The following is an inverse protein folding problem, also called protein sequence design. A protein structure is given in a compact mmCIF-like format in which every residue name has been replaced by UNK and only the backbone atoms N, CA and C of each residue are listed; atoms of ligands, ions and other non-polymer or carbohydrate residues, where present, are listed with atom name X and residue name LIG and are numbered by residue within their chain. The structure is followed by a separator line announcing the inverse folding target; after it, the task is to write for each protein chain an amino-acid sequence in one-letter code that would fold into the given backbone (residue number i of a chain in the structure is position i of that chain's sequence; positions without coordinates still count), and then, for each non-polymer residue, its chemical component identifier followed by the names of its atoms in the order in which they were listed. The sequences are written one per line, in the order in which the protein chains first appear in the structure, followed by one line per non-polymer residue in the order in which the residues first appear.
data_IF_526511338057
#
_entry.id   IF_526511338057
#
_cell.length_a   1.000
_cell.length_b   1.000
_cell.length_c   1.000
_cell.angle_alpha   90.00
_cell.angle_beta   90.00
_cell.angle_gamma   90.00
#
_symmetry.space_group_name_H-M   'P 1'
#
loop_
_entity.id
_entity.type
_entity.pdbx_description
1 polymer ?
#
# COMPACT_ATOMS: atom_id res chain seq x y z
N UNK A 1 16.79 19.01 15.82
CA UNK A 1 16.96 19.81 14.38
C UNK A 1 18.30 18.60 13.87
N UNK A 2 17.56 17.63 13.45
CA UNK A 2 18.41 17.36 12.76
C UNK A 2 19.04 17.36 10.85
N UNK A 3 19.99 17.54 11.18
CA UNK A 3 21.06 18.01 10.20
C UNK A 3 20.95 17.34 8.92
N UNK A 4 19.84 16.97 7.68
CA UNK A 4 19.92 16.09 6.49
C UNK A 4 20.85 16.95 5.36
N UNK A 5 22.06 16.89 5.59
CA UNK A 5 23.17 17.32 4.68
C UNK A 5 23.47 16.18 4.16
N UNK A 6 23.20 15.42 2.84
CA UNK A 6 23.84 14.91 1.54
C UNK A 6 23.05 13.84 0.97
N UNK A 7 22.31 14.62 -0.52
CA UNK A 7 22.01 13.63 -1.66
C UNK A 7 20.42 13.18 -1.29
N UNK A 8 19.21 13.92 -0.63
CA UNK A 8 18.21 12.68 -0.65
C UNK A 8 17.79 12.09 -1.47
N UNK A 9 18.20 11.13 -1.50
CA UNK A 9 17.19 10.12 -2.65
C UNK A 9 15.77 10.12 -2.60
N UNK A 10 15.64 10.58 -3.69
CA UNK A 10 14.22 11.04 -3.71
C UNK A 10 13.24 9.74 -4.42
N UNK A 11 12.12 8.91 -3.91
CA UNK A 11 11.49 8.09 -4.13
C UNK A 11 10.15 8.36 -4.86
N UNK A 12 10.61 7.44 -6.51
CA UNK A 12 8.87 8.01 -7.30
C UNK A 12 7.74 6.88 -6.62
N UNK A 13 6.85 7.41 -6.33
CA UNK A 13 5.89 6.39 -6.00
C UNK A 13 4.83 6.97 -6.44
N UNK A 14 4.12 5.61 -6.66
CA UNK A 14 2.98 5.32 -7.78
C UNK A 14 1.39 5.05 -7.09
N UNK A 15 0.51 5.33 -6.34
CA UNK A 15 -0.39 4.81 -6.00
C UNK A 15 -1.73 4.11 -6.64
N UNK A 16 -1.96 3.25 -6.41
CA UNK A 16 -3.19 2.28 -7.45
C UNK A 16 -4.17 2.05 -5.78
N UNK A 17 -5.71 2.79 -6.42
CA UNK A 17 -6.39 2.52 -6.02
C UNK A 17 -6.93 4.07 -5.25
N UNK A 18 -6.24 5.17 -6.21
CA UNK A 18 -5.85 6.54 -5.41
C UNK A 18 -6.96 7.28 -4.82
N UNK A 19 -7.94 7.32 -5.56
CA UNK A 19 -9.66 8.07 -5.08
C UNK A 19 -10.01 7.25 -3.65
N UNK A 20 -9.75 5.89 -3.51
CA UNK A 20 -10.23 4.98 -2.26
C UNK A 20 -10.02 6.22 -1.59
N UNK A 21 -10.42 5.56 0.10
CA UNK A 21 -10.32 6.35 0.98
C UNK A 21 -8.77 6.44 1.85
N UNK A 22 -8.25 5.28 1.86
CA UNK A 22 -6.84 4.75 2.23
C UNK A 22 -5.73 5.42 0.93
N UNK A 23 -6.15 5.02 -0.34
CA UNK A 23 -5.52 5.85 -1.23
C UNK A 23 -4.84 7.42 -1.38
N UNK A 24 -6.04 7.57 -1.24
CA UNK A 24 -6.74 9.52 -0.67
C UNK A 24 -5.25 9.89 0.15
N UNK A 25 -5.28 9.36 1.34
CA UNK A 25 -4.61 9.31 2.28
C UNK A 25 -3.01 9.17 2.42
N UNK A 26 -2.54 8.72 1.54
CA UNK A 26 -1.24 8.24 0.75
C UNK A 26 -0.82 9.02 -0.18
N UNK A 27 -1.86 9.52 -0.98
CA UNK A 27 -1.21 10.73 -1.80
C UNK A 27 -1.30 12.03 -1.14
N UNK A 28 -1.95 12.28 0.11
CA UNK A 28 -1.81 13.50 0.80
C UNK A 28 -1.03 13.42 2.15
N UNK A 29 0.07 11.98 2.09
CA UNK A 29 0.52 12.02 3.08
C UNK A 29 1.90 12.17 2.11
N UNK A 30 2.27 11.31 0.69
CA UNK A 30 3.25 11.66 0.05
C UNK A 30 3.51 13.34 -0.36
N UNK A 31 2.45 14.13 -0.76
CA UNK A 31 2.93 15.79 -0.50
C UNK A 31 3.34 16.02 0.74
N UNK A 32 3.59 15.32 1.92
CA UNK A 32 3.92 16.56 2.86
C UNK A 32 5.10 15.82 3.01
N UNK A 33 5.42 14.82 2.92
CA UNK A 33 6.87 14.36 2.99
C UNK A 33 8.04 14.30 2.17
N UNK A 34 9.34 15.09 2.97
CA UNK A 34 10.01 15.27 2.30
C UNK A 34 10.77 13.57 1.61
N UNK A 35 11.71 13.82 0.00
CA UNK A 35 11.79 12.58 -0.30
C UNK A 35 11.33 11.99 -1.18
N UNK A 36 10.02 11.59 -0.64
CA UNK A 36 8.63 11.06 -1.43
C UNK A 36 8.18 11.98 -3.13
N UNK A 37 7.96 11.47 -3.52
CA UNK A 37 7.24 12.72 -5.22
C UNK A 37 6.37 11.49 -5.66
N UNK A 38 4.77 12.39 -5.92
CA UNK A 38 3.59 10.81 -6.40
C UNK A 38 4.04 11.49 -8.39
N UNK A 39 4.24 10.09 -8.48
CA UNK A 39 4.79 10.48 -9.92
C UNK A 39 3.83 9.53 -11.22
N UNK A 40 2.73 9.43 -10.16
CA UNK A 40 1.25 8.59 -10.98
C UNK A 40 0.25 8.02 -10.07
N UNK A 41 -0.88 7.69 -10.58
CA UNK A 41 -2.18 7.12 -9.52
C UNK A 41 -2.74 6.30 -10.65
N UNK A 42 -3.31 5.44 -10.36
CA UNK A 42 -4.12 4.45 -10.50
C UNK A 42 -5.64 4.28 -10.29
N UNK A 43 -6.67 4.52 -10.79
CA UNK A 43 -8.18 4.40 -10.14
C UNK A 43 -9.14 4.26 -11.47
N UNK A 44 -9.59 3.02 -12.03
CA UNK A 44 -11.10 2.99 -12.84
C UNK A 44 -12.36 3.99 -13.03
N UNK A 45 -12.62 4.30 -11.07
CA UNK A 45 -13.45 5.47 -11.05
C UNK A 45 -12.84 7.03 -11.55
N UNK A 46 -12.10 7.02 -11.67
CA UNK A 46 -11.05 8.18 -11.92
C UNK A 46 -10.94 8.76 -12.75
N UNK A 47 -10.32 7.92 -14.00
CA UNK A 47 -9.84 7.86 -15.14
C UNK A 47 -9.96 9.04 -15.93
N UNK A 48 -8.75 10.25 -16.30
CA UNK A 48 -8.32 10.91 -16.96
C UNK A 48 -8.62 12.40 -15.78
N UNK A 49 -9.03 12.06 -14.59
CA UNK A 49 -8.98 13.22 -13.88
C UNK A 49 -7.66 13.97 -13.09
N UNK A 50 -7.57 15.05 -12.80
CA UNK A 50 -5.98 15.16 -11.71
C UNK A 50 -6.71 14.77 -10.50
N UNK A 51 -5.22 13.71 -9.85
CA UNK A 51 -5.65 13.54 -8.44
C UNK A 51 -5.19 14.23 -6.96
N UNK A 52 -4.33 15.66 -8.05
CA UNK A 52 -5.00 16.59 -6.82
C UNK A 52 -6.12 17.21 -6.81
N UNK A 53 -6.43 16.94 -7.49
CA UNK A 53 -8.44 17.47 -7.41
C UNK A 53 -9.39 16.54 -6.79
N UNK A 54 -9.06 15.36 -7.10
CA UNK A 54 -9.80 14.33 -6.87
C UNK A 54 -9.36 14.19 -5.14
N UNK A 55 -8.46 14.36 -4.59
CA UNK A 55 -8.45 13.98 -3.16
C UNK A 55 -8.34 15.45 -2.29
N UNK A 56 -8.80 16.72 -2.98
CA UNK A 56 -8.85 18.04 -2.89
C UNK A 56 -7.60 18.44 -1.97
N UNK A 57 -6.15 18.22 -2.69
CA UNK A 57 -5.06 19.41 -2.47
C UNK A 57 -4.92 20.23 -3.85
N UNK A 58 -5.40 20.60 -4.15
CA UNK A 58 -5.54 21.47 -5.71
C UNK A 58 -4.53 20.94 -6.86
N UNK A 59 -4.86 21.20 -8.28
CA UNK A 59 -4.14 20.62 -9.69
C UNK A 59 -2.47 20.14 -9.59
N UNK A 60 -2.37 19.40 -9.22
CA UNK A 60 -1.18 18.69 -9.73
C UNK A 60 -0.21 17.78 -11.31
N UNK A 61 -1.23 18.30 -11.83
CA UNK A 61 -0.80 17.74 -13.32
C UNK A 61 -0.17 16.65 -13.13
N UNK A 62 -1.03 15.42 -12.22
CA UNK A 62 -0.79 13.85 -12.67
C UNK A 62 -2.23 12.94 -12.99
N UNK A 63 -2.05 12.56 -13.89
CA UNK A 63 -3.87 12.25 -14.62
C UNK A 63 -3.86 11.19 -13.62
N UNK A 64 -4.79 10.59 -13.28
CA UNK A 64 -5.22 9.02 -13.15
C UNK A 64 -5.45 8.36 -14.05
N UNK A 65 -4.62 7.11 -14.04
CA UNK A 65 -4.70 6.02 -14.97
C UNK A 65 -6.03 5.52 -14.91
N UNK A 66 -6.19 4.25 -16.03
CA UNK A 66 -7.30 3.22 -15.78
C UNK A 66 -6.60 1.99 -15.16
N UNK A 67 -5.55 1.61 -15.49
CA UNK A 67 -4.73 0.68 -15.32
C UNK A 67 -3.44 1.04 -14.49
N UNK A 68 -2.53 -0.39 -14.46
CA UNK A 68 -1.13 -0.58 -14.21
C UNK A 68 -0.31 0.30 -15.24
N UNK A 69 -0.47 -0.99 -16.41
CA UNK A 69 -0.14 -1.09 -17.54
C UNK A 69 0.03 0.64 -18.59
N UNK A 70 -1.15 1.08 -18.05
CA UNK A 70 -1.20 2.48 -18.71
C UNK A 70 -0.29 3.43 -17.75
N UNK A 71 0.22 3.80 -16.65
CA UNK A 71 0.69 4.60 -15.83
C UNK A 71 2.06 4.06 -16.44
N UNK A 72 2.31 3.12 -16.36
CA UNK A 72 3.93 2.39 -16.39
C UNK A 72 4.37 3.15 -17.76
N UNK A 73 3.31 3.06 -19.10
CA UNK A 73 4.58 3.81 -20.34
C UNK A 73 4.67 5.24 -19.67
N UNK A 74 3.95 5.90 -19.14
CA UNK A 74 4.22 7.44 -18.70
C UNK A 74 5.45 7.48 -17.75
N UNK A 75 5.94 5.97 -17.04
CA UNK A 75 7.03 6.84 -16.56
C UNK A 75 7.31 5.22 -15.46
N UNK A 76 8.29 5.04 -14.90
CA UNK A 76 8.39 3.89 -14.27
C UNK A 76 8.91 4.50 -12.43
N UNK A 77 7.58 4.00 -11.74
CA UNK A 77 8.00 4.42 -10.45
C UNK A 77 9.22 3.33 -9.78
N UNK A 78 9.30 3.79 -8.53
CA UNK A 78 10.44 3.12 -7.89
C UNK A 78 9.24 2.28 -7.16
N UNK A 79 8.35 2.76 -6.03
CA UNK A 79 7.45 1.97 -5.58
C UNK A 79 6.30 2.22 -6.12
N UNK A 80 4.93 1.18 -5.83
CA UNK A 80 3.80 0.95 -6.10
C UNK A 80 3.09 0.94 -4.87
N UNK A 81 2.30 1.55 -4.13
CA UNK A 81 1.54 1.90 -2.81
C UNK A 81 -0.02 1.38 -3.86
N UNK A 82 -0.15 0.24 -2.88
CA UNK A 82 -1.76 -0.36 -3.04
C UNK A 82 -2.63 -0.10 -1.74
N UNK A 83 -3.71 0.59 -2.18
CA UNK A 83 -5.00 0.00 -1.69
C UNK A 83 -6.52 -0.30 -2.31
N UNK A 84 -6.39 -1.20 -3.22
CA UNK A 84 -7.56 -1.36 -4.37
C UNK A 84 -8.25 -2.70 -3.12
N UNK A 85 -8.54 -3.86 -3.78
CA UNK A 85 -9.63 -4.63 -3.53
C UNK A 85 -8.76 -6.04 -3.44
N UNK A 86 -9.58 -6.84 -2.42
CA UNK A 86 -9.12 -8.19 -2.46
C UNK A 86 -9.23 -9.21 -3.39
N UNK A 87 -10.09 -8.51 -4.57
CA UNK A 87 -10.24 -9.25 -5.92
C UNK A 87 -9.04 -9.16 -6.62
N UNK A 88 -8.70 -7.91 -6.98
CA UNK A 88 -7.51 -7.46 -7.77
C UNK A 88 -6.37 -7.65 -6.95
N UNK A 89 -6.06 -7.13 -5.70
CA UNK A 89 -4.29 -7.25 -5.18
C UNK A 89 -3.76 -8.39 -5.84
N UNK A 90 -4.06 -9.57 -5.93
CA UNK A 90 -2.70 -10.58 -6.87
C UNK A 90 -2.50 -10.31 -8.04
N UNK A 91 -3.42 -9.99 -9.07
CA UNK A 91 -2.77 -9.56 -10.73
C UNK A 91 -2.43 -8.44 -10.31
N UNK A 92 -2.12 -7.16 -9.49
CA UNK A 92 -1.91 -5.86 -9.16
C UNK A 92 -0.31 -6.50 -9.10
N UNK A 93 -0.52 -7.33 -8.35
CA UNK A 93 1.00 -7.61 -7.29
C UNK A 93 2.02 -8.08 -8.57
N UNK A 94 1.54 -9.15 -9.43
CA UNK A 94 2.15 -9.72 -10.24
C UNK A 94 2.22 -8.59 -11.26
N UNK A 95 1.83 -7.70 -11.28
CA UNK A 95 2.08 -7.44 -12.49
C UNK A 95 3.61 -6.10 -12.32
N UNK A 96 3.27 -5.47 -11.22
CA UNK A 96 4.15 -4.48 -10.76
C UNK A 96 5.27 -4.88 -10.52
N UNK A 97 5.30 -6.46 -9.78
CA UNK A 97 6.80 -6.99 -8.85
C UNK A 97 7.34 -7.77 -10.83
N UNK A 98 6.62 -8.20 -11.44
CA UNK A 98 7.22 -8.98 -12.79
C UNK A 98 8.04 -7.21 -13.71
N UNK A 99 7.41 -6.22 -13.45
CA UNK A 99 7.99 -5.37 -13.83
C UNK A 99 9.47 -4.44 -13.72
N UNK A 100 9.98 -5.74 -12.29
CA UNK A 100 11.25 -5.41 -10.99
C UNK A 100 10.94 -3.70 -10.70
N UNK A 101 9.14 -3.52 -10.28
CA UNK A 101 8.78 -2.21 -9.21
C UNK A 101 9.11 -2.61 -7.93
N UNK A 102 8.99 -2.03 -6.80
CA UNK A 102 8.67 -1.96 -5.34
C UNK A 102 7.20 -2.12 -5.10
N UNK A 103 6.81 -3.13 -4.27
CA UNK A 103 5.53 -2.82 -3.92
C UNK A 103 4.68 -2.42 -2.62
N UNK A 104 4.32 -1.76 -2.29
CA UNK A 104 3.44 -1.65 -0.90
C UNK A 104 2.38 -2.29 -0.80
N UNK A 105 1.98 -3.40 0.07
CA UNK A 105 0.42 -3.90 0.07
C UNK A 105 -0.21 -3.39 1.19
N UNK A 106 -1.33 -2.56 1.24
CA UNK A 106 -1.85 -2.21 1.88
C UNK A 106 -3.52 -3.18 2.19
N UNK A 107 -4.38 -3.45 0.72
CA UNK A 107 -4.87 -4.28 0.70
C UNK A 107 -5.05 -5.86 1.36
N UNK A 108 -5.65 -6.27 1.88
CA UNK A 108 -6.13 -7.54 2.19
C UNK A 108 -6.76 -8.37 1.23
N UNK A 109 -6.39 -10.24 1.67
CA UNK A 109 -6.92 -10.86 0.90
C UNK A 109 -6.31 -11.80 0.46
N UNK A 110 -4.78 -11.46 0.25
CA UNK A 110 -3.78 -12.28 -0.44
C UNK A 110 -4.16 -13.74 0.09
N UNK A 111 -3.96 -14.87 -0.31
CA UNK A 111 -3.95 -16.21 0.17
C UNK A 111 -2.26 -16.82 0.31
N UNK A 112 -2.07 -17.56 1.38
CA UNK A 112 -0.71 -18.07 1.46
C UNK A 112 -0.37 -18.96 0.18
N UNK A 113 -0.65 -18.76 -0.58
CA UNK A 113 0.01 -19.66 -1.64
C UNK A 113 0.23 -18.51 -2.93
N UNK A 114 -0.10 -17.33 -2.86
CA UNK A 114 -0.30 -16.26 -4.09
C UNK A 114 1.07 -15.85 -2.84
N UNK A 115 1.31 -15.27 -1.66
CA UNK A 115 2.18 -14.72 -1.06
C UNK A 115 3.34 -15.49 -1.63
N UNK A 116 3.22 -17.14 -1.77
CA UNK A 116 4.56 -17.77 -2.40
C UNK A 116 5.19 -17.29 -3.12
N UNK A 117 4.01 -17.28 -4.51
CA UNK A 117 4.02 -17.02 -5.82
C UNK A 117 4.73 -15.42 -6.02
N UNK A 118 3.95 -14.88 -5.15
CA UNK A 118 5.31 -13.63 -5.45
C UNK A 118 5.52 -13.24 -4.87
N UNK A 119 6.53 -14.02 -3.80
CA UNK A 119 8.14 -13.84 -3.10
C UNK A 119 8.86 -14.58 -4.28
N UNK A 120 8.50 -15.91 -5.46
CA UNK A 120 9.19 -16.23 -6.30
C UNK A 120 9.56 -15.13 -7.61
N UNK A 121 8.32 -14.09 -7.49
CA UNK A 121 8.30 -13.07 -9.41
C UNK A 121 9.23 -11.95 -8.22
N UNK A 122 9.38 -11.79 -7.10
CA UNK A 122 10.00 -10.96 -6.35
C UNK A 122 11.63 -11.12 -6.39
N UNK A 123 12.20 -12.29 -6.60
CA UNK A 123 13.22 -13.06 -6.34
C UNK A 123 13.97 -13.00 -7.92
N UNK A 124 13.08 -13.68 -8.51
CA UNK A 124 13.20 -13.26 -10.19
C UNK A 124 13.64 -12.34 -10.70
N UNK A 125 13.12 -11.20 -10.41
CA UNK A 125 13.23 -9.91 -10.98
C UNK A 125 13.46 -8.41 -10.12
N UNK A 126 14.40 -9.10 -8.94
CA UNK A 126 14.82 -7.74 -7.82
C UNK A 126 14.02 -7.24 -7.47
N UNK A 127 13.06 -7.59 -7.59
CA UNK A 127 11.78 -6.46 -6.94
C UNK A 127 11.73 -6.77 -5.44
N UNK A 128 11.21 -5.63 -4.37
CA UNK A 128 10.68 -6.08 -3.12
C UNK A 128 9.32 -5.62 -2.64
N UNK A 129 8.48 -6.74 -1.64
CA UNK A 129 7.27 -6.32 -1.51
C UNK A 129 7.05 -6.40 -0.06
N UNK A 130 6.24 -5.72 0.53
CA UNK A 130 5.72 -5.18 2.10
C UNK A 130 4.40 -5.35 1.54
N UNK A 131 4.20 -6.89 2.22
CA UNK A 131 2.58 -6.75 3.00
C UNK A 131 2.26 -6.25 4.71
N UNK A 132 1.56 -4.96 4.36
CA UNK A 132 1.34 -4.53 6.15
C UNK A 132 -0.39 -5.02 6.06
N UNK A 133 -0.55 -5.89 7.58
CA UNK A 133 -1.76 -6.15 7.67
C UNK A 133 -2.55 -4.90 8.45
N UNK A 134 -1.75 -3.82 8.90
CA UNK A 134 -2.66 -2.54 9.75
C UNK A 134 -1.15 -1.27 9.51
N UNK A 135 -1.38 -0.56 9.11
CA UNK A 135 -1.25 0.78 9.19
C UNK A 135 -1.19 1.99 10.57
N UNK A 136 -2.01 1.72 11.04
CA UNK A 136 -2.20 2.18 12.47
C UNK A 136 -0.99 2.02 13.53
N UNK A 137 -0.85 2.80 13.74
CA UNK A 137 0.64 2.95 14.83
C UNK A 137 0.41 2.55 16.22
N UNK A 138 -1.12 2.61 16.54
CA UNK A 138 -2.24 1.98 18.24
C UNK A 138 -2.18 0.51 17.66
N UNK A 139 -2.69 0.21 16.57
CA UNK A 139 -2.99 -1.43 16.40
C UNK A 139 -1.38 -2.06 16.37
N UNK A 140 -0.48 -1.46 15.07
CA UNK A 140 0.66 -2.18 15.28
C UNK A 140 1.54 -2.13 16.78
N UNK A 141 1.42 -1.69 17.86
CA UNK A 141 2.20 -1.21 19.00
C UNK A 141 1.34 -2.33 19.53
N UNK A 142 0.04 -2.33 19.94
CA UNK A 142 -0.91 -3.25 20.62
C UNK A 142 -0.40 -5.25 20.20
N UNK A 143 -0.47 -5.18 18.81
CA UNK A 143 0.18 -6.72 18.23
C UNK A 143 1.50 -6.31 18.97
N UNK A 144 2.58 -5.88 18.64
CA UNK A 144 4.02 -6.23 19.44
C UNK A 144 4.14 -6.08 20.84
N UNK A 145 3.03 -5.45 21.59
CA UNK A 145 2.98 -5.69 23.02
C UNK A 145 2.29 -6.76 23.26
N UNK A 146 1.19 -7.59 22.93
CA UNK A 146 0.40 -8.77 22.96
C UNK A 146 1.05 -10.08 22.70
N UNK A 147 2.48 -10.06 21.39
CA UNK A 147 2.93 -10.82 21.11
C UNK A 147 3.92 -10.91 22.53
N UNK A 148 4.73 -10.22 23.31
CA UNK A 148 5.50 -10.16 24.42
C UNK A 148 4.78 -10.59 25.71
N UNK A 149 4.13 -10.00 25.67
CA UNK A 149 3.08 -10.33 26.90
C UNK A 149 2.40 -12.25 26.62
N UNK A 150 1.77 -12.03 25.99
CA UNK A 150 1.79 -13.95 25.41
C UNK A 150 2.40 -15.01 25.71
N UNK A 151 4.00 -14.32 25.62
CA UNK A 151 5.13 -15.33 26.36
C UNK A 151 5.12 -15.50 28.26
N UNK A 152 3.97 -14.71 28.60
CA UNK A 152 3.87 -15.23 30.17
C UNK A 152 2.59 -15.84 30.34
N UNK A 153 1.62 -15.34 29.66
CA UNK A 153 -0.07 -15.82 29.68
C UNK A 153 -0.30 -16.12 28.84
N UNK A 154 -0.61 -17.36 28.15
CA UNK A 154 -0.71 -18.74 27.15
C UNK A 154 -1.89 -18.70 26.84
N UNK A 155 -3.32 -18.44 27.99
CA UNK A 155 -4.88 -18.53 27.99
C UNK A 155 -4.90 -16.86 27.34
N UNK A 156 -5.46 -16.61 26.57
CA UNK A 156 -5.93 -15.28 25.65
C UNK A 156 -7.01 -15.22 24.86
N UNK A 157 -7.73 -14.12 24.79
CA UNK A 157 -9.13 -14.34 23.89
C UNK A 157 -8.84 -12.79 23.13
N UNK A 158 -9.51 -12.69 22.31
CA UNK A 158 -9.00 -11.58 21.20
C UNK A 158 -10.83 -11.62 21.23
N UNK A 159 -11.29 -10.44 21.29
CA UNK A 159 -12.12 -9.77 20.99
C UNK A 159 -12.12 -8.24 20.17
N UNK A 160 -12.39 -8.60 18.90
CA UNK A 160 -12.62 -7.51 18.04
C UNK A 160 -13.98 -6.90 17.45
N UNK A 161 -14.21 -5.71 17.44
CA UNK A 161 -15.45 -4.53 16.93
C UNK A 161 -14.87 -4.04 16.07
N UNK A 162 -15.86 -4.16 14.60
CA UNK A 162 -16.14 -3.35 13.83
C UNK A 162 -17.16 -2.71 13.43
N UNK A 163 -17.15 -1.92 12.55
CA UNK A 163 -18.28 -1.54 11.71
C UNK A 163 -18.73 -2.55 10.46
N UNK A 164 -20.40 -2.68 10.21
CA UNK A 164 -21.30 -3.52 10.08
C UNK A 164 -20.76 -4.40 8.31
N UNK A 165 -19.62 -2.79 8.05
CA UNK A 165 -19.33 -3.07 6.63
C UNK A 165 -18.46 -3.40 6.09
N UNK A 166 -17.39 -4.06 7.33
CA UNK A 166 -16.52 -5.20 7.15
C UNK A 166 -16.71 -6.28 6.71
N UNK A 167 -15.84 -6.60 5.83
CA UNK A 167 -16.28 -8.33 4.87
C UNK A 167 -15.21 -9.11 5.27
N UNK A 168 -14.38 -9.15 6.38
CA UNK A 168 -13.68 -10.37 6.73
C UNK A 168 -13.75 -10.09 8.03
N UNK A 169 -13.71 -11.30 8.61
CA UNK A 169 -13.76 -11.53 10.14
C UNK A 169 -12.85 -13.09 10.49
N UNK A 170 -11.90 -13.86 11.23
CA UNK A 170 -11.19 -12.56 11.47
C UNK A 170 -10.17 -10.92 10.69
N UNK A 171 -9.99 -10.40 11.80
CA UNK A 171 -9.64 -9.39 10.53
C UNK A 171 -8.09 -9.63 10.61
N UNK A 172 -6.96 -8.76 9.70
CA UNK A 172 -5.88 -9.53 9.06
C UNK A 172 -4.67 -9.32 10.45
N UNK A 173 -5.21 -8.00 11.79
CA UNK A 173 -4.48 -7.65 13.08
C UNK A 173 -5.36 -8.90 13.75
N UNK A 174 -5.87 -9.17 13.78
CA UNK A 174 -6.32 -10.26 14.86
C UNK A 174 -5.97 -12.02 14.47
N UNK A 175 -5.54 -12.13 13.29
CA UNK A 175 -4.89 -13.59 12.89
C UNK A 175 -2.95 -13.27 12.93
N UNK A 176 -2.42 -12.22 12.95
CA UNK A 176 -1.12 -12.06 13.57
C UNK A 176 -0.86 -12.53 15.04
#
# INVERSE_FOLDING_TARGET
MVNRKKGTVVIKVLVNGASGRMGSEVVRSIEKEEGLILCGAVDPKCTGQDIGDVVGIGYKGIQIYGSLEEAFVSGKPDVVVDFTSPKVIYSNAQTVLAAGINMVIGTTGLKTEERKSLSAVCDKNSSHCLIAPNFSLGAVLMMKVSEEIAKYFPNAEIIELHHNHKFDAPSGTAKL
#
